data_IF_070877508099
#
_entry.id   IF_070877508099
#
_cell.length_a   1.000
_cell.length_b   1.000
_cell.length_c   1.000
_cell.angle_alpha   90.00
_cell.angle_beta   90.00
_cell.angle_gamma   90.00
#
_symmetry.space_group_name_H-M   'P 1'
#
loop_
_entity.id
_entity.type
_entity.pdbx_description
1 polymer ?
#
# COMPACT_ATOMS: atom_id res chain seq x y z
N UNK A 1 46.98 -36.22 43.64
CA UNK A 1 46.43 -35.10 43.02
C UNK A 1 45.53 -35.24 42.54
N UNK A 2 44.23 -35.07 42.75
CA UNK A 2 42.66 -35.61 42.23
C UNK A 2 42.51 -33.95 41.82
N UNK A 3 42.47 -33.53 40.10
CA UNK A 3 41.73 -32.72 39.75
C UNK A 3 39.97 -32.84 39.81
N UNK A 4 39.35 -31.37 40.29
CA UNK A 4 37.89 -32.08 40.00
C UNK A 4 36.96 -32.11 38.93
N UNK A 5 36.04 -32.59 39.00
CA UNK A 5 34.96 -32.67 37.48
C UNK A 5 34.10 -31.64 37.61
N UNK A 6 34.22 -31.17 36.31
CA UNK A 6 33.42 -29.72 36.07
C UNK A 6 32.46 -29.71 35.99
N UNK A 7 31.81 -29.14 36.70
CA UNK A 7 30.24 -28.59 36.96
C UNK A 7 29.46 -28.45 35.81
N UNK A 8 29.38 -29.17 34.30
CA UNK A 8 28.96 -28.52 33.50
C UNK A 8 28.09 -29.55 33.23
N UNK A 9 26.92 -29.15 33.85
CA UNK A 9 25.44 -29.86 33.38
C UNK A 9 24.67 -29.23 35.04
N UNK A 10 24.07 -27.65 34.52
CA UNK A 10 22.89 -27.64 34.88
C UNK A 10 22.27 -26.56 34.13
N UNK A 11 21.34 -27.02 33.34
CA UNK A 11 20.33 -26.41 32.74
C UNK A 11 20.06 -25.23 32.07
N UNK A 12 20.24 -25.67 30.54
CA UNK A 12 19.25 -24.78 29.72
C UNK A 12 17.48 -24.62 29.83
N UNK A 13 16.94 -23.83 29.27
CA UNK A 13 16.19 -22.83 29.42
C UNK A 13 15.62 -21.87 30.85
N UNK A 14 14.88 -20.94 30.48
CA UNK A 14 14.36 -20.58 28.93
C UNK A 14 15.22 -19.34 27.56
N UNK A 15 15.29 -20.72 26.56
CA UNK A 15 14.77 -19.73 25.77
C UNK A 15 13.93 -18.87 25.84
N UNK A 16 14.11 -17.55 26.21
CA UNK A 16 13.20 -16.59 26.29
C UNK A 16 12.66 -16.44 24.58
N UNK A 17 11.64 -16.73 24.03
CA UNK A 17 10.90 -16.63 22.91
C UNK A 17 11.15 -15.02 23.08
N UNK A 18 12.35 -14.39 22.50
CA UNK A 18 12.20 -13.08 21.59
C UNK A 18 11.10 -13.91 20.60
N UNK A 19 10.03 -13.10 20.59
CA UNK A 19 9.30 -12.61 19.03
C UNK A 19 10.01 -12.40 18.66
N UNK A 20 10.77 -13.18 17.46
CA UNK A 20 10.71 -12.48 16.10
C UNK A 20 9.56 -11.73 15.71
N UNK A 21 9.43 -10.91 16.50
CA UNK A 21 8.51 -9.67 15.45
C UNK A 21 9.75 -9.36 14.42
N UNK A 22 9.31 -9.81 13.50
CA UNK A 22 10.11 -9.40 11.84
C UNK A 22 9.24 -7.35 12.32
N UNK A 23 10.51 -6.71 12.94
CA UNK A 23 9.35 -5.27 12.95
C UNK A 23 9.11 -4.80 11.85
N UNK A 24 8.12 -5.41 11.20
CA UNK A 24 7.88 -4.36 10.14
C UNK A 24 7.05 -3.44 10.98
N UNK A 25 7.80 -1.99 10.81
CA UNK A 25 7.09 -0.91 11.57
C UNK A 25 6.28 -0.08 10.78
N UNK A 26 4.73 -0.55 11.95
CA UNK A 26 3.67 0.24 10.70
C UNK A 26 3.72 0.89 9.66
N UNK A 27 3.07 0.95 8.95
CA UNK A 27 3.63 1.99 7.88
C UNK A 27 2.51 3.42 8.17
N UNK A 28 3.03 4.66 8.27
CA UNK A 28 3.00 5.59 8.49
C UNK A 28 2.85 6.95 6.82
N UNK A 29 1.77 6.74 6.53
CA UNK A 29 1.89 7.90 4.95
C UNK A 29 2.24 8.86 5.28
N UNK A 30 2.70 9.23 4.23
CA UNK A 30 3.82 10.50 4.30
C UNK A 30 3.19 11.79 4.00
N UNK A 31 3.50 12.85 4.01
CA UNK A 31 2.29 14.02 3.89
C UNK A 31 1.64 14.36 2.33
N UNK A 32 2.18 14.06 1.08
CA UNK A 32 1.94 13.46 0.09
C UNK A 32 0.14 12.38 -0.06
N UNK A 33 -0.04 11.24 1.14
CA UNK A 33 -0.81 10.96 1.04
C UNK A 33 -1.94 11.42 2.07
N UNK A 34 -1.68 13.10 2.31
CA UNK A 34 -2.97 13.87 3.71
C UNK A 34 -3.66 14.50 2.16
N UNK A 35 -5.00 14.97 2.22
CA UNK A 35 -5.44 15.95 1.72
C UNK A 35 -4.97 16.83 2.14
N UNK A 36 -4.46 18.32 1.40
CA UNK A 36 -4.18 19.22 1.63
C UNK A 36 -5.00 20.22 1.13
N UNK A 37 -5.48 21.23 1.64
CA UNK A 37 -6.25 22.64 1.41
C UNK A 37 -5.96 23.21 0.34
N UNK A 38 -7.15 23.47 -0.73
CA UNK A 38 -6.76 23.97 -1.86
C UNK A 38 -6.29 23.31 -2.66
N UNK A 39 -5.51 21.98 -2.70
CA UNK A 39 -5.21 21.30 -3.74
C UNK A 39 -6.60 20.59 -4.31
N UNK A 40 -6.65 20.60 -5.74
CA UNK A 40 -7.85 20.35 -6.60
C UNK A 40 -8.14 18.83 -6.62
N UNK A 41 -9.12 17.98 -6.25
CA UNK A 41 -9.26 16.82 -6.24
C UNK A 41 -9.36 15.74 -7.27
N UNK A 42 -9.46 14.76 -7.87
CA UNK A 42 -9.67 14.22 -8.55
C UNK A 42 -10.76 13.36 -8.95
N UNK A 43 -11.50 12.91 -9.68
CA UNK A 43 -12.68 11.94 -9.22
C UNK A 43 -12.32 10.42 -9.78
N UNK A 44 -12.89 9.68 -8.94
CA UNK A 44 -12.39 8.23 -9.28
C UNK A 44 -13.98 7.89 -9.71
N UNK A 45 -13.94 6.98 -10.20
CA UNK A 45 -15.31 5.62 -10.67
C UNK A 45 -14.96 4.57 -10.72
N UNK A 46 -15.91 3.91 -10.32
CA UNK A 46 -16.00 2.58 -10.08
C UNK A 46 -16.77 2.01 -11.25
N UNK A 47 -15.78 0.75 -12.06
CA UNK A 47 -16.68 0.19 -13.09
C UNK A 47 -16.35 -1.76 -13.61
N UNK A 48 -17.51 -2.37 -13.60
CA UNK A 48 -17.60 -3.72 -14.26
C UNK A 48 -16.45 -3.88 -15.59
N UNK A 49 -15.69 -5.43 -15.86
CA UNK A 49 -15.51 -5.29 -16.65
C UNK A 49 -15.75 -7.10 -16.94
N UNK A 50 -15.79 -7.72 -17.97
CA UNK A 50 -15.86 -9.30 -18.32
C UNK A 50 -14.67 -9.79 -18.85
N UNK A 51 -14.32 -10.75 -18.58
CA UNK A 51 -13.09 -11.03 -19.48
C UNK A 51 -12.84 -11.82 -20.74
N UNK A 52 -12.97 -11.80 -22.20
CA UNK A 52 -12.93 -12.43 -23.07
C UNK A 52 -11.91 -13.77 -23.45
N UNK A 53 -10.63 -13.19 -22.52
CA UNK A 53 -9.50 -13.91 -22.48
C UNK A 53 -9.23 -15.31 -21.55
N UNK A 54 -10.13 -14.41 -20.22
CA UNK A 54 -10.58 -15.30 -19.31
C UNK A 54 -12.24 -15.57 -19.06
N UNK A 55 -12.98 -16.59 -19.64
CA UNK A 55 -14.39 -16.67 -19.68
C UNK A 55 -15.03 -17.09 -18.17
N UNK A 56 -16.24 -16.07 -18.17
CA UNK A 56 -16.80 -16.52 -17.14
C UNK A 56 -16.19 -15.67 -15.82
N UNK A 57 -15.42 -14.57 -16.10
CA UNK A 57 -14.48 -13.62 -15.07
C UNK A 57 -15.34 -12.56 -15.26
N UNK A 58 -15.73 -11.80 -13.77
CA UNK A 58 -16.00 -10.44 -13.90
C UNK A 58 -15.26 -9.72 -12.75
N UNK A 59 -14.85 -8.55 -12.74
CA UNK A 59 -13.29 -7.44 -12.04
C UNK A 59 -14.08 -6.11 -12.35
N UNK A 60 -13.85 -5.79 -11.10
CA UNK A 60 -14.31 -4.56 -10.96
C UNK A 60 -12.68 -4.17 -10.96
N UNK A 61 -13.13 -2.65 -11.52
CA UNK A 61 -11.75 -1.91 -11.78
C UNK A 61 -12.05 -0.08 -11.47
N UNK A 62 -11.29 0.49 -11.10
CA UNK A 62 -11.10 2.37 -10.91
C UNK A 62 -10.91 3.36 -11.53
N UNK A 63 -11.57 4.03 -12.05
CA UNK A 63 -10.58 4.81 -13.08
C UNK A 63 -10.58 6.44 -12.05
N UNK A 64 -9.18 6.87 -12.19
CA UNK A 64 -9.33 8.15 -11.28
C UNK A 64 -9.02 9.23 -12.56
N UNK A 65 -9.36 10.07 -12.58
CA UNK A 65 -8.86 11.66 -13.22
C UNK A 65 -8.99 12.49 -12.41
N UNK A 66 -7.55 13.03 -13.13
CA UNK A 66 -7.08 14.75 -12.02
C UNK A 66 -8.41 15.89 -12.58
N UNK A 67 -8.32 16.39 -11.57
CA UNK A 67 -9.30 17.73 -11.96
C UNK A 67 -9.03 18.24 -12.55
N UNK A 68 -7.89 18.88 -13.24
CA UNK A 68 -7.21 19.21 -14.43
C UNK A 68 -7.35 19.06 -15.54
N UNK A 69 -7.59 17.63 -15.56
CA UNK A 69 -7.80 16.80 -16.76
C UNK A 69 -9.32 17.58 -17.63
N UNK A 70 -8.99 17.91 -18.78
CA UNK A 70 -10.73 18.32 -19.65
C UNK A 70 -10.62 17.51 -21.05
N UNK A 71 -10.05 16.78 -21.00
CA UNK A 71 -10.05 16.05 -21.93
C UNK A 71 -9.62 16.19 -23.15
N UNK A 72 -8.90 17.66 -23.57
CA UNK A 72 -8.38 17.99 -24.84
C UNK A 72 -7.33 17.31 -25.24
N UNK A 73 -6.30 16.52 -24.60
CA UNK A 73 -5.23 15.60 -25.09
C UNK A 73 -5.24 14.77 -24.37
N UNK A 74 -4.79 13.77 -24.97
CA UNK A 74 -4.42 12.41 -24.56
C UNK A 74 -3.80 11.91 -23.26
N UNK A 75 -4.61 11.58 -22.19
CA UNK A 75 -3.56 11.07 -20.72
C UNK A 75 -2.63 10.24 -20.94
N UNK A 76 -1.28 10.36 -20.72
CA UNK A 76 -0.79 9.17 -20.17
C UNK A 76 -1.26 8.24 -19.01
N UNK A 77 -0.89 6.72 -19.06
CA UNK A 77 -2.12 6.20 -18.09
C UNK A 77 -0.89 5.34 -17.50
N UNK A 78 -1.59 5.35 -16.15
CA UNK A 78 -0.54 4.44 -15.02
C UNK A 78 -1.74 3.54 -14.74
N UNK A 79 -1.30 2.52 -14.74
CA UNK A 79 -2.06 1.08 -14.15
C UNK A 79 -1.58 0.15 -13.07
N UNK A 80 -2.14 0.63 -11.84
CA UNK A 80 -2.25 0.19 -10.67
C UNK A 80 -2.91 -1.22 -10.03
N UNK A 81 -2.23 -2.47 -10.09
CA UNK A 81 -2.94 -3.53 -9.46
C UNK A 81 -2.99 -3.40 -8.28
N UNK A 82 -4.45 -4.43 -7.45
CA UNK A 82 -4.96 -4.87 -6.39
C UNK A 82 -6.31 -3.60 -5.73
N UNK A 83 -6.24 -2.97 -6.86
CA UNK A 83 -7.76 -2.50 -7.38
C UNK A 83 -8.28 -1.88 -6.19
N UNK A 84 -9.48 -1.72 -5.43
CA UNK A 84 -9.80 -0.97 -4.23
C UNK A 84 -8.79 -0.35 -3.58
N UNK A 85 -7.87 -1.24 -2.92
CA UNK A 85 -6.72 -1.13 -2.22
C UNK A 85 -6.06 0.53 -2.49
N UNK A 86 -5.56 0.57 -3.84
CA UNK A 86 -4.91 1.53 -4.44
C UNK A 86 -6.01 2.77 -3.67
N UNK A 87 -7.19 3.10 -4.39
CA UNK A 87 -7.86 3.98 -4.24
C UNK A 87 -8.63 4.53 -2.45
N UNK A 88 -9.00 3.68 -2.06
CA UNK A 88 -9.46 3.94 -0.75
C UNK A 88 -8.40 5.04 -0.06
N UNK A 89 -9.06 5.96 -0.11
CA UNK A 89 -8.81 7.34 1.18
C UNK A 89 -8.31 7.02 2.14
N UNK A 90 -8.51 5.46 2.94
CA UNK A 90 -8.31 5.33 4.18
C UNK A 90 -6.84 4.15 4.01
N UNK A 91 -6.97 3.61 2.70
CA UNK A 91 -6.17 2.76 2.48
C UNK A 91 -4.61 3.01 2.89
N UNK A 92 -3.55 2.22 2.64
CA UNK A 92 -2.37 2.61 2.77
C UNK A 92 -1.68 3.46 1.47
N UNK A 93 -2.27 3.05 0.07
CA UNK A 93 -1.63 4.02 -0.90
C UNK A 93 -2.54 5.30 -1.42
N UNK A 94 -3.81 5.19 -0.90
CA UNK A 94 -4.35 6.71 -1.12
C UNK A 94 -4.02 7.10 -2.58
N UNK A 95 -3.90 6.82 -3.42
CA UNK A 95 -3.35 6.90 -5.13
C UNK A 95 -4.21 7.95 -5.40
N UNK A 96 -5.13 8.41 -5.34
CA UNK A 96 -6.01 9.57 -5.55
C UNK A 96 -5.39 10.60 -4.69
N UNK A 97 -5.42 10.50 -3.75
CA UNK A 97 -4.93 11.91 -2.54
C UNK A 97 -3.42 12.20 -3.38
N UNK A 98 -2.46 11.07 -3.50
CA UNK A 98 -0.83 11.54 -3.83
C UNK A 98 -0.97 12.33 -5.28
N UNK A 99 -1.80 11.61 -5.88
CA UNK A 99 -1.88 11.98 -7.89
C UNK A 99 -2.12 13.43 -7.20
N UNK A 100 -2.97 13.80 -6.72
CA UNK A 100 -3.97 15.43 -7.01
C UNK A 100 -2.70 16.28 -6.38
N UNK A 101 -2.28 15.61 -4.83
CA UNK A 101 -0.94 16.55 -4.37
C UNK A 101 0.16 16.98 -5.19
N UNK A 102 0.58 15.51 -6.09
CA UNK A 102 1.90 15.76 -6.98
C UNK A 102 1.20 16.45 -8.23
N UNK A 103 0.35 16.30 -9.20
CA UNK A 103 -0.14 16.76 -9.96
C UNK A 103 -0.19 18.60 -9.89
N UNK A 104 -0.51 18.76 -8.78
CA UNK A 104 -0.63 19.99 -8.11
C UNK A 104 0.74 20.77 -7.87
N UNK A 105 1.27 20.08 -7.46
CA UNK A 105 2.80 20.51 -7.04
C UNK A 105 3.32 20.99 -8.22
N UNK A 106 3.38 19.95 -9.13
CA UNK A 106 4.02 20.15 -10.75
C UNK A 106 5.18 19.06 -10.48
#
# INVERSE_FOLDING_TARGET
MKLPRPLFALLLLPLFVASLRAADEDYVPGPDAMVKEGVPQGKVTQHTWKSEIFPGTERDYWVYVPAQYDGSKPACVLVCFDGSGFVSDKGAFRAPTVLDNLIHAG
#
